data_IF_851682387022
#
_entry.id   IF_851682387022
#
_cell.length_a   1.000
_cell.length_b   1.000
_cell.length_c   1.000
_cell.angle_alpha   90.00
_cell.angle_beta   90.00
_cell.angle_gamma   90.00
#
_symmetry.space_group_name_H-M   'P 1'
#
loop_
_entity.id
_entity.type
_entity.pdbx_description
1 polymer ?
#
# COMPACT_ATOMS: atom_id res chain seq x y z
N UNK A 1 -52.56 -15.13 -38.03
CA UNK A 1 -51.54 -14.07 -37.02
C UNK A 1 -50.24 -14.65 -36.52
N UNK A 2 -49.36 -13.49 -36.70
CA UNK A 2 -48.21 -14.16 -36.35
C UNK A 2 -47.54 -13.22 -35.19
N UNK A 3 -47.20 -13.70 -34.09
CA UNK A 3 -46.16 -12.97 -33.65
C UNK A 3 -44.97 -12.90 -32.91
N UNK A 4 -44.32 -11.46 -33.63
CA UNK A 4 -42.90 -11.65 -33.60
C UNK A 4 -42.49 -10.72 -32.23
N UNK A 5 -41.68 -11.18 -31.14
CA UNK A 5 -41.19 -11.00 -30.02
C UNK A 5 -39.71 -10.38 -30.45
N UNK A 6 -39.61 -9.44 -29.89
CA UNK A 6 -37.92 -8.85 -29.92
C UNK A 6 -37.49 -9.39 -28.59
N UNK A 7 -36.03 -9.81 -28.97
CA UNK A 7 -35.13 -10.24 -28.19
C UNK A 7 -33.91 -8.99 -27.91
N UNK A 8 -34.18 -8.55 -27.07
CA UNK A 8 -33.20 -8.11 -26.20
C UNK A 8 -31.80 -7.60 -25.84
N UNK A 9 -31.28 -8.04 -26.44
CA UNK A 9 -29.51 -8.25 -25.82
C UNK A 9 -28.78 -7.41 -24.60
N UNK A 10 -28.94 -7.53 -23.92
CA UNK A 10 -28.01 -6.78 -22.60
C UNK A 10 -26.46 -7.00 -23.23
N UNK A 11 -25.49 -6.11 -23.24
CA UNK A 11 -24.43 -5.99 -23.40
C UNK A 11 -23.86 -5.82 -21.90
N UNK A 12 -23.38 -6.93 -21.15
CA UNK A 12 -22.93 -6.89 -20.00
C UNK A 12 -21.48 -6.27 -20.11
N UNK A 13 -21.17 -4.92 -19.40
CA UNK A 13 -19.90 -4.23 -19.46
C UNK A 13 -19.27 -4.81 -18.67
N UNK A 14 -18.15 -5.75 -18.70
CA UNK A 14 -17.51 -6.33 -18.05
C UNK A 14 -16.37 -4.87 -17.35
N UNK A 15 -16.68 -4.39 -16.08
CA UNK A 15 -15.49 -3.73 -15.27
C UNK A 15 -14.32 -4.31 -15.00
N UNK A 16 -13.13 -4.21 -16.10
CA UNK A 16 -11.59 -4.80 -15.86
C UNK A 16 -11.03 -3.91 -14.27
N UNK A 17 -11.32 -4.49 -13.69
CA UNK A 17 -10.82 -3.96 -11.83
C UNK A 17 -9.43 -3.80 -12.51
N UNK A 18 -9.16 -2.50 -12.45
CA UNK A 18 -7.43 -2.17 -13.17
C UNK A 18 -6.41 -2.94 -11.44
N UNK A 19 -5.86 -3.89 -11.76
CA UNK A 19 -4.98 -3.92 -10.64
C UNK A 19 -4.55 -3.21 -10.40
N UNK A 20 -4.30 -2.94 -9.06
CA UNK A 20 -3.59 -1.66 -8.80
C UNK A 20 -1.54 -2.19 -8.41
N UNK A 21 -1.05 -1.69 -9.29
CA UNK A 21 0.83 -1.92 -8.89
C UNK A 21 1.37 -1.33 -7.70
N UNK A 22 2.49 -1.17 -7.80
CA UNK A 22 3.27 -0.24 -7.18
C UNK A 22 2.77 1.74 -7.65
N UNK A 23 2.65 2.42 -6.40
CA UNK A 23 2.27 3.39 -6.32
C UNK A 23 2.19 4.60 -5.26
N UNK A 24 2.13 5.39 -5.36
CA UNK A 24 2.42 6.68 -4.25
C UNK A 24 0.76 7.31 -3.80
N UNK A 25 -0.04 6.11 -3.95
CA UNK A 25 -1.63 6.76 -3.13
C UNK A 25 -1.67 6.62 -1.80
N UNK A 26 -2.71 7.52 -1.19
CA UNK A 26 -1.70 7.38 0.36
C UNK A 26 -3.34 8.61 0.96
N UNK A 27 -3.54 8.75 2.02
CA UNK A 27 -4.31 10.05 2.69
C UNK A 27 -4.10 11.42 2.32
N UNK A 28 -4.69 12.64 2.50
CA UNK A 28 -4.63 13.52 1.97
C UNK A 28 -3.39 14.33 3.02
N UNK A 29 -3.28 13.44 4.29
CA UNK A 29 -2.00 14.34 5.11
C UNK A 29 -0.84 13.76 4.51
N UNK A 30 -0.76 12.87 3.57
CA UNK A 30 0.38 12.57 2.95
C UNK A 30 0.69 13.76 1.89
N UNK A 31 -0.07 14.70 1.27
CA UNK A 31 0.15 15.80 0.59
C UNK A 31 0.58 17.26 1.62
N UNK A 32 0.44 17.22 2.82
CA UNK A 32 1.06 18.37 3.83
C UNK A 32 2.62 18.35 3.73
N UNK A 33 3.11 20.08 3.84
CA UNK A 33 4.21 20.28 3.64
C UNK A 33 4.73 19.95 5.71
N UNK A 34 5.20 18.90 5.68
CA UNK A 34 5.77 18.36 7.07
C UNK A 34 7.07 17.20 6.79
N UNK A 35 7.95 18.13 6.53
CA UNK A 35 9.56 17.77 6.94
C UNK A 35 9.68 16.49 7.67
N UNK A 36 8.94 16.28 8.24
CA UNK A 36 9.07 15.19 9.58
C UNK A 36 8.59 13.47 8.63
N UNK A 37 7.64 14.02 8.19
CA UNK A 37 7.19 13.23 7.41
C UNK A 37 7.74 12.76 6.38
N UNK A 38 8.80 11.83 6.14
CA UNK A 38 9.54 11.11 4.90
C UNK A 38 10.02 9.41 4.53
N UNK A 39 9.27 9.40 3.45
CA UNK A 39 9.97 8.19 3.33
C UNK A 39 11.03 7.05 3.89
N UNK A 40 12.32 8.34 3.58
CA UNK A 40 13.90 8.27 3.69
C UNK A 40 13.71 7.66 5.48
N UNK A 41 12.80 8.55 6.40
CA UNK A 41 13.57 8.94 7.69
C UNK A 41 12.34 7.05 8.00
N UNK A 42 11.86 7.22 7.62
CA UNK A 42 10.48 6.10 7.64
C UNK A 42 11.68 4.28 7.65
N UNK A 43 12.21 4.87 6.40
CA UNK A 43 13.21 3.14 6.11
C UNK A 43 14.03 3.13 6.95
N UNK A 44 14.60 4.55 7.96
CA UNK A 44 16.03 4.24 8.27
C UNK A 44 15.07 3.75 9.98
N UNK A 45 14.09 3.88 10.70
CA UNK A 45 13.68 3.67 11.81
C UNK A 45 12.99 2.17 11.80
N UNK A 46 12.88 2.13 9.93
CA UNK A 46 12.45 0.32 10.10
C UNK A 46 13.51 -0.47 9.84
N UNK A 47 14.78 -0.39 9.93
CA UNK A 47 15.99 -1.02 10.08
C UNK A 47 15.99 -1.76 11.65
N UNK A 48 15.28 -0.75 12.44
CA UNK A 48 15.27 -1.67 14.01
C UNK A 48 14.31 -2.96 13.81
N UNK A 49 13.19 -2.77 12.85
CA UNK A 49 12.55 -3.88 12.35
C UNK A 49 13.37 -4.84 12.93
N UNK A 50 13.11 -6.08 13.39
CA UNK A 50 14.25 -7.35 13.13
C UNK A 50 14.11 -8.28 11.87
N UNK A 51 14.53 -9.14 11.42
CA UNK A 51 14.37 -9.25 9.79
C UNK A 51 13.72 -10.45 10.05
N UNK A 52 13.43 -11.22 11.26
CA UNK A 52 12.29 -12.45 11.19
C UNK A 52 11.56 -12.57 11.68
N UNK A 53 11.40 -10.84 12.28
CA UNK A 53 9.53 -10.65 12.74
C UNK A 53 9.02 -10.77 11.47
N UNK A 54 8.01 -11.32 12.23
CA UNK A 54 6.67 -11.24 11.47
C UNK A 54 5.58 -10.91 11.53
N UNK A 55 5.20 -9.26 10.82
CA UNK A 55 4.13 -8.80 10.64
C UNK A 55 2.95 -8.90 10.11
N UNK A 56 1.57 -8.61 10.86
CA UNK A 56 0.49 -9.59 10.23
C UNK A 56 -0.04 -8.00 9.45
N UNK A 57 -1.42 -8.08 9.13
CA UNK A 57 -2.38 -6.94 8.29
C UNK A 57 -2.41 -6.29 9.84
N UNK A 58 -1.99 -4.81 9.53
CA UNK A 58 -2.02 -3.68 10.29
C UNK A 58 -1.44 -3.43 11.21
N UNK A 59 -0.19 -4.56 11.29
CA UNK A 59 1.18 -4.45 12.26
C UNK A 59 1.68 -3.04 11.77
N UNK A 60 2.48 -2.17 12.78
CA UNK A 60 3.20 -1.19 12.39
C UNK A 60 4.61 -1.87 12.24
N UNK A 61 5.18 -1.93 10.89
CA UNK A 61 6.77 -2.17 10.83
C UNK A 61 7.25 -0.53 11.40
N UNK A 62 7.23 0.20 11.18
CA UNK A 62 8.12 1.31 11.88
C UNK A 62 6.88 2.44 11.52
N UNK A 63 6.76 3.70 12.31
CA UNK A 63 6.00 4.58 12.70
C UNK A 63 6.89 5.67 13.17
N UNK A 64 6.69 7.23 11.83
CA UNK A 64 6.87 8.32 12.69
C UNK A 64 5.62 9.47 12.89
N UNK A 65 6.09 9.50 14.50
CA UNK A 65 4.95 9.81 15.24
C UNK A 65 5.24 11.91 14.78
N UNK A 66 3.93 12.53 14.62
CA UNK A 66 4.07 13.74 14.87
C UNK A 66 2.71 14.22 15.77
N UNK A 67 3.49 15.47 15.98
CA UNK A 67 2.29 16.01 17.54
C UNK A 67 1.96 17.28 16.52
N UNK A 68 0.95 17.74 16.78
CA UNK A 68 0.46 19.34 16.53
C UNK A 68 -0.88 19.24 15.87
N UNK A 69 -1.73 20.06 15.46
CA UNK A 69 -3.15 20.45 15.43
C UNK A 69 -3.43 18.90 13.89
N UNK A 70 -2.68 18.20 13.53
CA UNK A 70 -3.13 17.32 12.33
C UNK A 70 -2.93 16.22 13.06
N UNK A 71 -2.26 15.93 14.47
CA UNK A 71 -1.77 15.05 15.34
C UNK A 71 -1.82 13.37 14.09
N UNK A 72 -1.11 12.09 14.98
CA UNK A 72 -1.10 11.19 14.45
C UNK A 72 0.32 10.58 13.57
N UNK A 73 0.46 9.49 12.44
CA UNK A 73 1.55 8.92 12.67
C UNK A 73 1.54 8.75 10.91
N UNK A 74 2.86 8.76 10.79
CA UNK A 74 3.02 7.92 9.09
C UNK A 74 3.92 6.57 9.36
N UNK A 75 2.91 5.91 9.23
CA UNK A 75 3.26 4.17 9.25
C UNK A 75 3.29 3.17 7.92
N UNK A 76 4.29 2.38 8.68
CA UNK A 76 4.84 1.53 7.03
C UNK A 76 3.52 0.32 7.70
N UNK A 77 2.90 -0.66 7.38
CA UNK A 77 2.07 -2.14 7.62
C UNK A 77 1.60 -2.59 6.15
N UNK A 78 1.45 -4.27 6.68
CA UNK A 78 0.85 -4.98 5.32
C UNK A 78 -0.13 -4.82 5.63
N UNK A 79 -1.23 -5.09 4.60
CA UNK A 79 -2.70 -4.90 4.05
C UNK A 79 -2.78 -5.97 3.08
N UNK A 80 -3.82 -6.85 3.26
CA UNK A 80 -4.69 -7.37 1.74
C UNK A 80 -3.48 -8.73 2.41
N UNK A 81 -2.28 -9.41 2.80
CA UNK A 81 -1.66 -10.20 2.56
C UNK A 81 -2.45 -11.51 3.57
N UNK A 82 -1.93 -12.69 3.16
CA UNK A 82 -2.76 -14.05 3.33
C UNK A 82 -2.72 -14.00 5.01
N UNK A 83 -1.24 -14.18 5.38
CA UNK A 83 -0.40 -14.23 6.75
C UNK A 83 0.69 -13.35 7.26
N UNK A 84 0.74 -12.09 6.57
CA UNK A 84 1.31 -11.37 6.95
C UNK A 84 3.19 -11.04 6.02
N UNK A 85 3.85 -10.59 6.29
CA UNK A 85 5.01 -10.71 6.09
C UNK A 85 6.49 -10.59 7.08
N UNK A 86 7.55 -10.80 6.43
CA UNK A 86 8.80 -11.08 7.58
C UNK A 86 9.15 -9.53 7.25
N UNK A 87 10.44 -9.36 8.37
CA UNK A 87 10.82 -7.20 8.67
C UNK A 87 11.87 -7.37 7.10
N UNK A 88 12.58 -8.84 6.63
CA UNK A 88 13.41 -8.44 5.78
C UNK A 88 12.72 -7.87 4.53
N UNK A 89 11.90 -8.67 4.32
CA UNK A 89 10.82 -8.63 2.85
C UNK A 89 10.06 -6.68 3.37
N UNK A 90 9.60 -6.90 4.24
CA UNK A 90 8.92 -4.99 4.36
C UNK A 90 10.39 -4.00 4.17
N UNK A 91 11.36 -4.35 4.67
CA UNK A 91 12.75 -3.48 4.96
C UNK A 91 12.89 -3.18 3.27
N UNK A 92 12.67 -4.34 2.81
CA UNK A 92 12.97 -4.26 0.72
C UNK A 92 12.14 -3.92 0.42
N UNK A 93 10.58 -4.76 0.37
CA UNK A 93 9.91 -3.32 -0.18
C UNK A 93 9.22 -1.78 0.04
N UNK A 94 9.75 -1.53 1.26
CA UNK A 94 10.16 -0.02 1.66
C UNK A 94 10.89 0.81 0.12
N UNK A 95 12.40 0.09 0.38
CA UNK A 95 13.31 0.44 -0.54
C UNK A 95 12.66 0.58 -1.77
N UNK A 96 11.78 0.00 -2.91
CA UNK A 96 11.27 -0.30 -3.76
C UNK A 96 9.90 1.23 -3.62
N UNK A 97 8.67 1.23 -2.85
CA UNK A 97 8.21 2.47 -2.73
C UNK A 97 9.26 3.72 -2.92
N UNK A 98 9.98 3.80 -2.53
CA UNK A 98 11.07 4.70 -2.55
C UNK A 98 12.05 5.24 -3.81
N UNK A 99 12.28 3.90 -4.19
CA UNK A 99 13.00 4.17 -5.78
C UNK A 99 11.61 4.04 -7.10
N UNK A 100 10.88 4.12 -6.61
CA UNK A 100 9.41 4.40 -7.49
C UNK A 100 9.50 5.80 -7.32
N UNK A 101 9.76 6.60 -6.51
CA UNK A 101 9.69 8.32 -6.42
C UNK A 101 8.70 8.55 -5.65
N UNK A 102 8.32 7.88 -4.96
CA UNK A 102 7.47 8.02 -3.53
C UNK A 102 7.71 8.82 -2.24
N UNK A 103 7.77 9.80 -2.09
CA UNK A 103 8.15 10.59 -0.85
C UNK A 103 7.83 10.45 0.49
N UNK A 104 6.20 10.15 0.80
CA UNK A 104 5.93 10.21 1.56
C UNK A 104 4.72 8.49 2.18
N UNK A 105 4.03 8.71 1.44
CA UNK A 105 2.86 7.61 1.08
C UNK A 105 2.83 6.69 -0.20
N UNK A 106 2.58 5.28 -0.23
CA UNK A 106 2.44 4.26 -1.11
C UNK A 106 2.35 2.70 -0.60
N UNK A 107 2.30 2.51 -1.62
CA UNK A 107 2.24 1.32 -2.07
C UNK A 107 2.58 0.38 -3.01
N UNK A 108 3.23 -1.12 -2.29
CA UNK A 108 4.15 -1.71 -3.51
C UNK A 108 3.24 -3.24 -3.08
N UNK A 109 2.99 -4.24 -4.11
CA UNK A 109 2.67 -5.77 -4.03
C UNK A 109 3.78 -6.25 -3.28
N UNK A 110 3.30 -7.32 -2.56
CA UNK A 110 4.32 -8.15 -1.74
C UNK A 110 5.58 -8.96 -2.55
N UNK A 111 4.78 -9.10 -3.75
CA UNK A 111 5.56 -10.30 -4.57
C UNK A 111 6.35 -9.23 -5.79
N UNK A 112 6.81 -7.84 -5.47
CA UNK A 112 7.08 -6.76 -6.45
C UNK A 112 8.71 -7.04 -6.28
N UNK A 113 9.58 -7.15 -7.05
CA UNK A 113 9.55 -6.98 -8.52
C UNK A 113 9.15 -8.18 -9.43
N UNK A 114 8.97 -9.30 -8.83
CA UNK A 114 8.06 -10.35 -9.48
C UNK A 114 6.84 -10.63 -9.97
N UNK A 115 6.02 -9.69 -9.42
CA UNK A 115 4.62 -9.42 -9.94
C UNK A 115 4.02 -8.30 -9.31
N UNK A 116 3.57 -7.47 -10.19
CA UNK A 116 2.92 -5.96 -9.49
C UNK A 116 1.75 -5.95 -9.41
N UNK A 117 1.06 -6.86 -9.17
CA UNK A 117 -0.24 -7.31 -8.32
C UNK A 117 -0.82 -7.04 -7.34
N UNK A 118 -1.39 -5.92 -6.48
CA UNK A 118 -1.80 -6.18 -5.13
C UNK A 118 -2.73 -7.47 -4.47
N UNK A 119 -3.64 -7.87 -5.53
CA UNK A 119 -4.35 -9.10 -4.92
C UNK A 119 -3.56 -10.18 -5.18
N UNK A 120 -2.70 -10.18 -5.98
CA UNK A 120 -1.99 -12.16 -5.78
C UNK A 120 -1.75 -12.57 -4.79
N UNK A 121 -0.78 -10.92 -3.70
CA UNK A 121 0.01 -11.48 -2.02
C UNK A 121 -0.62 -10.26 -1.43
N UNK A 122 -1.32 -8.93 -1.59
CA UNK A 122 -1.44 -8.24 -0.62
C UNK A 122 -0.18 -7.53 -1.23
N UNK A 123 -0.22 -6.41 -0.03
CA UNK A 123 1.09 -5.04 -0.35
C UNK A 123 1.24 -4.71 1.21
N UNK A 124 2.64 -3.92 1.03
CA UNK A 124 2.79 -3.34 1.97
C UNK A 124 2.74 -1.72 1.76
N UNK A 125 2.44 -1.32 2.34
CA UNK A 125 1.55 0.62 2.51
C UNK A 125 2.00 1.20 3.43
N UNK A 126 2.49 2.35 3.06
CA UNK A 126 3.08 3.83 4.05
C UNK A 126 2.00 4.69 3.93
N UNK A 127 1.28 4.56 4.62
CA UNK A 127 0.26 5.70 4.83
C UNK A 127 0.04 6.37 6.38
N UNK A 128 -0.65 7.87 6.60
CA UNK A 128 -1.43 7.97 7.96
C UNK A 128 -2.65 7.19 8.66
N UNK A 129 -1.87 7.62 9.61
CA UNK A 129 -2.73 6.66 10.89
C UNK A 129 -3.03 7.81 11.93
N UNK A 130 -4.34 7.78 12.78
CA UNK A 130 -4.23 8.74 13.27
C UNK A 130 -4.80 7.81 14.42
#
# INVERSE_FOLDING_TARGET
MHFTTPLLTLLSLSSTALSLGINCRGNGNCGLPDSRASLDRLRDVARGAGDHHFFQNGDHIACLQFGGAAGGSLCAFPQGTRGGIEGWKAKQLLGFIRDHGCTRCGSVPVNFPNDNDVNSAGQLTVNWVS
#
